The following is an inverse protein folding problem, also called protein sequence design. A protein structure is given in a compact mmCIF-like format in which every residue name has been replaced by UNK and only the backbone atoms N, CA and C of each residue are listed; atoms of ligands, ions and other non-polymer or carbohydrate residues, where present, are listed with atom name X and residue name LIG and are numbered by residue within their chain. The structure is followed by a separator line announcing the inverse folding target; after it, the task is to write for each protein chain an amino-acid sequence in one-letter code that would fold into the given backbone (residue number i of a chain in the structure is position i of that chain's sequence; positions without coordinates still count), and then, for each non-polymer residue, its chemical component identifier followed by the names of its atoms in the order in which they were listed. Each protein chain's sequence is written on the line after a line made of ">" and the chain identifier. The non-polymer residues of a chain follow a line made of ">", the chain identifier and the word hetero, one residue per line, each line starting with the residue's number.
data_IF_306113061229
#
_entry.id   IF_306113061229
#
_cell.length_a   1.000
_cell.length_b   1.000
_cell.length_c   1.000
_cell.angle_alpha   90.00
_cell.angle_beta   90.00
_cell.angle_gamma   90.00
#
_symmetry.space_group_name_H-M   'P 1'
#
loop_
_entity.id
_entity.type
_entity.pdbx_description
1 polymer ?
#
# COMPACT_ATOMS: atom_id res chain seq x y z
N UNK A 1 -9.84 24.63 10.72
CA UNK A 1 -9.20 23.49 10.80
C UNK A 1 -8.33 23.68 11.90
N UNK A 2 -8.40 22.09 12.84
CA UNK A 2 -7.58 22.57 13.73
C UNK A 2 -6.05 22.16 13.41
N UNK A 3 -5.40 22.66 14.19
CA UNK A 3 -4.02 23.55 13.49
C UNK A 3 -3.26 22.32 14.23
N UNK A 4 -2.89 21.22 13.24
CA UNK A 4 -1.90 20.35 13.29
C UNK A 4 -0.59 20.86 14.65
N UNK A 5 -0.16 20.00 15.72
CA UNK A 5 0.88 20.49 16.18
C UNK A 5 2.05 19.75 15.24
N UNK A 6 2.67 20.73 15.13
CA UNK A 6 4.32 20.37 14.07
C UNK A 6 5.02 19.31 13.97
N UNK A 7 4.68 18.37 15.89
CA UNK A 7 5.70 16.96 15.44
C UNK A 7 4.37 16.11 14.83
N UNK A 8 3.20 16.19 14.91
CA UNK A 8 2.09 15.33 14.09
C UNK A 8 1.86 15.35 12.31
N UNK A 9 2.27 17.21 12.51
CA UNK A 9 2.12 17.45 10.92
C UNK A 9 3.58 16.39 10.06
N UNK A 10 4.68 16.76 10.43
CA UNK A 10 6.00 16.10 10.43
C UNK A 10 5.84 14.51 10.48
N UNK A 11 5.14 14.05 11.21
CA UNK A 11 5.35 12.68 11.45
C UNK A 11 4.34 12.29 10.61
N UNK A 12 3.34 12.98 9.81
CA UNK A 12 2.34 12.74 8.82
C UNK A 12 3.44 12.73 7.19
N UNK A 13 3.59 13.64 7.44
CA UNK A 13 4.33 14.05 5.98
C UNK A 13 5.88 12.39 5.94
N UNK A 14 6.10 12.85 7.14
CA UNK A 14 7.56 11.24 7.03
C UNK A 14 6.55 10.06 6.10
N UNK A 15 5.34 9.49 6.96
CA UNK A 15 4.45 8.00 7.01
C UNK A 15 4.16 8.50 5.63
N UNK A 16 3.75 9.67 4.79
CA UNK A 16 3.36 9.56 3.51
C UNK A 16 4.66 9.53 2.29
N UNK A 17 5.44 9.97 3.02
CA UNK A 17 7.14 9.96 1.95
C UNK A 17 7.19 8.62 2.17
N UNK A 18 7.22 7.85 3.19
CA UNK A 18 7.44 6.22 3.50
C UNK A 18 6.89 5.85 2.66
N UNK A 19 5.31 5.78 2.25
CA UNK A 19 4.29 5.04 1.59
C UNK A 19 4.72 5.15 0.63
N UNK A 20 4.86 6.55 0.00
CA UNK A 20 5.21 6.43 -1.69
C UNK A 20 6.12 5.82 -2.11
N UNK A 21 7.38 5.81 -1.00
CA UNK A 21 8.84 5.22 -1.75
C UNK A 21 8.33 3.61 -1.49
N UNK A 22 7.61 2.94 -0.72
CA UNK A 22 7.63 1.42 -1.05
C UNK A 22 7.04 1.07 -2.28
N UNK A 23 5.41 1.84 -2.34
CA UNK A 23 4.69 1.69 -3.41
C UNK A 23 5.68 1.91 -4.76
N UNK A 24 6.14 3.04 -5.16
CA UNK A 24 7.44 3.16 -6.16
C UNK A 24 8.33 1.77 -6.11
N UNK A 25 8.59 1.35 -5.10
CA UNK A 25 9.54 0.12 -5.45
C UNK A 25 8.59 -1.37 -5.73
N UNK A 26 7.56 -1.21 -5.14
CA UNK A 26 6.52 -2.31 -5.37
C UNK A 26 6.33 -1.80 -7.00
N UNK A 27 6.21 -1.07 -7.48
CA UNK A 27 5.27 -0.66 -8.96
C UNK A 27 6.29 -1.11 -9.82
N UNK A 28 7.63 -0.36 -9.54
CA UNK A 28 8.95 -0.68 -10.33
C UNK A 28 9.51 -2.33 -10.39
N UNK A 29 9.54 -2.92 -9.36
CA UNK A 29 9.46 -4.54 -9.13
C UNK A 29 8.97 -5.26 -9.71
N UNK A 30 7.54 -4.78 -9.92
CA UNK A 30 6.06 -6.00 -10.31
C UNK A 30 6.69 -5.71 -11.77
N UNK A 31 6.69 -4.93 -12.37
CA UNK A 31 6.82 -4.59 -13.71
C UNK A 31 8.29 -5.13 -14.34
N UNK A 32 9.48 -5.53 -13.68
CA UNK A 32 10.78 -5.88 -13.98
C UNK A 32 10.37 -7.50 -13.54
N UNK A 33 10.04 -7.81 -12.34
CA UNK A 33 9.39 -9.18 -12.52
C UNK A 33 8.66 -10.10 -13.46
N UNK A 34 7.53 -9.63 -13.70
CA UNK A 34 6.84 -10.17 -14.99
C UNK A 34 7.42 -9.84 -16.36
N UNK A 35 8.06 -9.26 -16.60
CA UNK A 35 8.56 -8.78 -17.95
C UNK A 35 9.67 -9.51 -18.21
N UNK A 36 11.19 -9.35 -17.45
CA UNK A 36 12.26 -9.70 -17.00
C UNK A 36 12.47 -11.39 -17.04
N UNK A 37 12.05 -11.27 -15.34
CA UNK A 37 12.05 -12.70 -14.77
C UNK A 37 11.50 -13.67 -15.80
N UNK A 38 9.86 -13.74 -15.93
CA UNK A 38 9.10 -14.31 -16.10
C UNK A 38 8.62 -14.72 -17.81
N UNK A 39 9.28 -13.94 -18.64
CA UNK A 39 8.75 -13.68 -19.66
C UNK A 39 7.52 -12.94 -20.55
N UNK A 40 7.07 -12.85 -19.28
CA UNK A 40 5.48 -12.44 -20.25
C UNK A 40 5.49 -11.28 -20.52
N UNK A 41 4.65 -11.59 -21.71
CA UNK A 41 4.10 -10.47 -22.66
C UNK A 41 3.83 -9.09 -22.03
N UNK A 42 4.32 -7.99 -22.60
CA UNK A 42 3.73 -6.82 -22.22
C UNK A 42 1.95 -6.14 -22.14
N UNK A 43 1.32 -7.06 -23.02
CA UNK A 43 -0.09 -7.31 -23.31
C UNK A 43 -0.60 -7.77 -22.42
N UNK A 44 -0.04 -8.99 -21.59
CA UNK A 44 -0.85 -10.08 -20.39
C UNK A 44 -0.17 -9.02 -18.92
N UNK A 45 0.96 -8.50 -19.03
CA UNK A 45 1.19 -7.53 -17.67
C UNK A 45 0.43 -6.64 -17.58
N UNK A 46 0.39 -6.35 -18.48
CA UNK A 46 -1.07 -4.64 -18.47
C UNK A 46 -2.82 -5.34 -18.46
N UNK A 47 -2.93 -6.71 -18.94
CA UNK A 47 -4.23 -7.00 -18.58
C UNK A 47 -4.37 -7.06 -17.11
N UNK A 48 -3.44 -7.89 -16.29
CA UNK A 48 -3.50 -8.26 -14.92
C UNK A 48 -3.13 -7.09 -14.26
N UNK A 49 -2.97 -5.97 -15.04
CA UNK A 49 -2.17 -4.74 -13.88
C UNK A 49 -3.90 -4.33 -13.84
N UNK A 50 -4.40 -4.27 -14.96
CA UNK A 50 -5.88 -3.77 -15.19
C UNK A 50 -7.03 -4.39 -14.51
N UNK A 51 -7.04 -5.68 -13.93
CA UNK A 51 -7.49 -6.14 -13.18
C UNK A 51 -7.12 -5.62 -11.89
N UNK A 52 -5.75 -5.83 -11.38
CA UNK A 52 -5.66 -4.85 -10.21
C UNK A 52 -6.43 -4.08 -9.75
N UNK A 53 -6.24 -3.26 -10.79
CA UNK A 53 -6.60 -1.48 -10.57
C UNK A 53 -8.32 -1.48 -10.41
N UNK A 54 -8.67 -2.66 -10.90
CA UNK A 54 -10.49 -2.91 -10.58
C UNK A 54 -10.86 -3.40 -9.43
N UNK A 55 -10.15 -4.15 -8.66
CA UNK A 55 -10.15 -4.96 -7.61
C UNK A 55 -10.16 -3.60 -6.67
N UNK A 56 -8.62 -2.97 -6.88
CA UNK A 56 -8.84 -1.69 -5.74
C UNK A 56 -9.55 -0.57 -5.85
N UNK A 57 -10.24 -0.27 -6.65
CA UNK A 57 -11.90 0.34 -7.10
C UNK A 57 -12.65 0.03 -6.33
N UNK A 58 -12.71 -1.14 -5.68
CA UNK A 58 -13.75 -1.62 -5.38
C UNK A 58 -13.42 -1.52 -3.88
N UNK A 59 -12.83 -2.42 -3.77
CA UNK A 59 -11.93 -1.84 -2.25
C UNK A 59 -11.28 -0.41 -1.57
N UNK A 60 -11.40 0.57 -2.38
CA UNK A 60 -10.96 1.67 -1.59
C UNK A 60 -12.21 2.12 -1.16
N UNK A 61 -13.89 2.15 -1.93
CA UNK A 61 -14.74 2.36 -0.78
C UNK A 61 -15.11 1.32 0.42
N UNK A 62 -15.16 0.35 -0.11
CA UNK A 62 -15.27 -1.12 1.41
C UNK A 62 -14.54 -0.53 2.37
N UNK A 63 -12.99 -0.10 1.97
CA UNK A 63 -12.07 0.59 3.50
C UNK A 63 -12.86 2.00 3.74
N UNK A 64 -12.92 2.88 2.89
CA UNK A 64 -14.09 3.95 3.15
C UNK A 64 -15.24 3.65 4.57
N UNK A 65 -15.55 3.00 4.47
CA UNK A 65 -16.84 2.43 4.87
C UNK A 65 -16.50 1.91 6.16
N UNK A 66 -15.39 1.28 6.48
CA UNK A 66 -15.17 0.74 7.36
C UNK A 66 -14.20 1.07 8.08
N UNK A 67 -13.64 2.17 7.66
CA UNK A 67 -12.63 3.24 8.33
C UNK A 67 -14.10 4.55 9.02
N UNK A 68 -15.33 4.67 8.13
CA UNK A 68 -15.77 5.69 9.13
C UNK A 68 -16.41 5.06 10.28
N UNK A 69 -17.43 3.42 10.00
CA UNK A 69 -17.70 3.07 10.92
C UNK A 69 -16.95 2.35 12.31
N UNK A 70 -15.80 2.93 11.72
CA UNK A 70 -14.61 2.36 13.18
C UNK A 70 -14.30 3.71 14.31
N UNK A 71 -15.09 3.38 15.21
CA UNK A 71 -14.82 4.12 16.59
C UNK A 71 -14.12 3.78 18.00
N UNK A 72 -12.54 3.90 17.62
CA UNK A 72 -11.86 3.69 19.06
C UNK A 72 -11.51 4.20 19.30
N UNK A 73 -10.99 4.15 20.39
CA UNK A 73 -10.12 5.34 21.73
C UNK A 73 -9.04 6.13 21.10
N UNK A 74 -8.27 5.73 19.97
CA UNK A 74 -6.78 6.32 19.61
C UNK A 74 -7.58 7.20 18.38
N UNK A 75 -8.94 7.50 17.77
CA UNK A 75 -9.60 7.74 16.78
C UNK A 75 -9.95 7.23 15.90
N UNK A 76 -10.61 7.67 14.47
CA UNK A 76 -11.24 6.75 13.30
C UNK A 76 -9.61 5.72 12.62
N UNK A 77 -9.08 7.15 12.16
CA UNK A 77 -7.47 6.66 11.11
C UNK A 77 -6.41 6.34 11.65
N UNK A 78 -6.21 6.44 12.73
CA UNK A 78 -5.07 5.94 13.41
C UNK A 78 -4.72 4.70 14.01
N UNK A 79 -5.94 3.16 13.83
CA UNK A 79 -5.26 1.94 14.04
C UNK A 79 -5.34 1.36 12.25
N UNK A 80 -6.05 1.88 11.44
CA UNK A 80 -5.79 1.44 9.96
C UNK A 80 -4.59 1.87 9.18
N UNK A 81 -4.26 2.94 9.97
CA UNK A 81 -2.63 3.39 9.73
C UNK A 81 -1.63 2.43 10.25
N UNK A 82 -1.35 2.21 11.42
CA UNK A 82 -1.04 1.61 11.88
C UNK A 82 -0.48 0.21 11.81
N UNK A 83 -2.22 -0.66 11.65
CA UNK A 83 -2.24 -2.01 10.99
C UNK A 83 -1.43 -2.10 9.63
N UNK A 84 -2.16 -1.29 8.67
CA UNK A 84 -1.86 -0.96 7.50
C UNK A 84 -0.06 -1.16 6.97
N UNK A 85 0.74 -0.35 8.02
CA UNK A 85 1.91 -0.41 8.22
C UNK A 85 2.77 -1.25 8.13
N UNK A 86 1.86 -2.20 9.18
CA UNK A 86 2.65 -3.39 9.73
C UNK A 86 2.46 -4.49 8.57
N UNK A 87 1.27 -4.99 8.38
CA UNK A 87 1.31 -5.78 7.34
C UNK A 87 1.93 -4.99 6.26
N UNK A 88 2.00 -4.02 5.77
CA UNK A 88 3.14 -3.60 4.23
C UNK A 88 4.50 -4.10 4.55
N UNK A 89 5.06 -3.82 6.09
CA UNK A 89 6.22 -4.20 6.11
C UNK A 89 6.26 -5.74 6.60
N UNK A 90 5.32 -6.43 6.62
CA UNK A 90 5.74 -7.91 6.68
C UNK A 90 5.59 -8.54 5.37
N UNK A 91 4.34 -8.19 4.30
CA UNK A 91 4.39 -8.31 3.23
C UNK A 91 5.50 -7.95 2.18
N UNK A 92 6.23 -7.38 2.48
CA UNK A 92 7.67 -6.40 1.85
C UNK A 92 8.57 -7.57 2.20
N UNK A 93 8.80 -8.02 3.99
CA UNK A 93 9.71 -8.52 4.54
C UNK A 93 9.41 -10.22 3.54
N UNK A 94 8.20 -10.69 3.32
CA UNK A 94 7.90 -11.99 3.20
C UNK A 94 8.33 -12.26 1.55
N UNK A 95 8.07 -10.80 0.76
CA UNK A 95 8.68 -10.83 -0.44
C UNK A 95 9.90 -11.03 -1.05
N UNK A 96 10.95 -10.74 -0.06
CA UNK A 96 12.55 -10.59 -0.14
C UNK A 96 12.89 -11.82 0.60
N UNK A 97 12.03 -12.59 1.76
CA UNK A 97 12.43 -13.62 2.26
C UNK A 97 12.08 -14.92 1.17
N UNK A 98 11.25 -14.89 0.62
CA UNK A 98 11.10 -16.05 -0.33
C UNK A 98 12.55 -16.49 -0.93
N UNK A 99 12.46 -17.74 -0.59
CA UNK A 99 13.66 -18.35 -1.19
C UNK A 99 14.06 -18.36 -2.28
N UNK A 100 14.81 -17.79 -2.97
CA UNK A 100 15.47 -17.84 -4.08
C UNK A 100 15.67 -19.88 -4.81
N UNK A 101 14.74 -19.94 -5.71
CA UNK A 101 14.78 -20.80 -6.16
C UNK A 101 16.17 -21.25 -7.23
#
# INVERSE_FOLDING_TARGET
>A
MKEFGKKQFVAYGLGAVGKDMVYALSASYIMYYYQDILGLSASFVGFILMIARVFDAANDPFMGVVVAKTNTKWGKFRPWLFTGTILNAFVLYALFAVPAI
#
